data_IF_474334582032
#
_entry.id   IF_474334582032
#
_cell.length_a   1.000
_cell.length_b   1.000
_cell.length_c   1.000
_cell.angle_alpha   90.00
_cell.angle_beta   90.00
_cell.angle_gamma   90.00
#
_symmetry.space_group_name_H-M   'P 1'
#
loop_
_entity.id
_entity.type
_entity.pdbx_description
1 polymer ?
#
# COMPACT_ATOMS: atom_id res chain seq x y z
N UNK A 1 -16.34 -0.47 -28.08
CA UNK A 1 -16.73 -0.90 -26.39
C UNK A 1 -16.30 -2.17 -25.47
N UNK A 2 -15.18 -3.10 -26.10
CA UNK A 2 -14.46 -4.00 -25.12
C UNK A 2 -13.40 -4.15 -24.50
N UNK A 3 -13.07 -2.78 -24.49
CA UNK A 3 -11.48 -2.27 -23.68
C UNK A 3 -11.90 -1.84 -22.41
N UNK A 4 -12.84 -1.18 -22.57
CA UNK A 4 -13.78 -0.48 -21.33
C UNK A 4 -13.94 -1.22 -20.06
N UNK A 5 -14.56 -2.35 -20.84
CA UNK A 5 -15.30 -3.54 -19.40
C UNK A 5 -14.34 -4.32 -18.93
N UNK A 6 -13.67 -4.17 -19.67
CA UNK A 6 -12.33 -5.22 -19.19
C UNK A 6 -11.75 -4.42 -18.14
N UNK A 7 -11.06 -3.09 -18.68
CA UNK A 7 -10.48 -1.94 -17.10
C UNK A 7 -11.41 -2.01 -16.02
N UNK A 8 -12.31 -2.01 -16.42
CA UNK A 8 -13.82 -1.77 -15.43
C UNK A 8 -13.79 -3.16 -14.61
N UNK A 9 -13.61 -4.42 -15.05
CA UNK A 9 -13.70 -5.28 -13.94
C UNK A 9 -12.48 -5.53 -13.51
N UNK A 10 -11.09 -5.56 -14.13
CA UNK A 10 -9.73 -5.73 -13.35
C UNK A 10 -9.61 -4.23 -11.95
N UNK A 11 -10.51 -3.22 -12.06
CA UNK A 11 -10.44 -2.30 -11.44
C UNK A 11 -11.52 -2.98 -10.43
N UNK A 12 -12.62 -3.01 -10.94
CA UNK A 12 -13.17 -3.89 -9.46
C UNK A 12 -12.63 -5.13 -9.23
N UNK A 13 -12.05 -5.83 -9.51
CA UNK A 13 -11.17 -6.95 -8.95
C UNK A 13 -10.09 -6.43 -7.91
N UNK A 14 -9.41 -5.37 -8.18
CA UNK A 14 -8.45 -4.80 -7.39
C UNK A 14 -9.01 -3.99 -6.44
N UNK A 15 -10.04 -3.48 -6.23
CA UNK A 15 -11.21 -2.83 -5.00
C UNK A 15 -11.73 -4.24 -4.43
N UNK A 16 -12.15 -5.57 -4.46
CA UNK A 16 -12.64 -6.16 -3.88
C UNK A 16 -11.48 -7.10 -3.27
N UNK A 17 -9.83 -7.44 -3.70
CA UNK A 17 -9.29 -7.89 -2.74
C UNK A 17 -8.69 -6.97 -1.88
N UNK A 18 -8.32 -5.78 -1.94
CA UNK A 18 -8.78 -4.92 -0.55
C UNK A 18 -9.24 -4.92 0.69
N UNK A 19 -10.42 -5.67 0.44
CA UNK A 19 -11.11 -5.00 2.04
C UNK A 19 -11.31 -6.72 2.81
N UNK A 20 -10.36 -7.84 2.38
CA UNK A 20 -10.11 -8.53 3.19
C UNK A 20 -8.96 -8.15 4.20
N UNK A 21 -8.62 -7.49 4.49
CA UNK A 21 -7.78 -6.99 5.80
C UNK A 21 -8.48 -6.00 6.65
N UNK A 22 -9.79 -5.85 6.56
CA UNK A 22 -10.49 -5.76 7.52
C UNK A 22 -10.92 -6.51 9.01
N UNK A 23 -9.51 -6.38 9.60
CA UNK A 23 -9.59 -7.12 10.90
C UNK A 23 -10.10 -8.07 11.83
N UNK A 24 -9.60 -9.32 11.35
CA UNK A 24 -9.79 -10.67 11.81
C UNK A 24 -9.15 -10.01 13.60
N UNK A 25 -9.73 -9.45 14.34
CA UNK A 25 -9.66 -9.38 15.36
C UNK A 25 -9.88 -10.57 16.48
N UNK A 26 -10.99 -11.23 15.95
CA UNK A 26 -11.36 -12.53 16.45
C UNK A 26 -10.87 -13.49 15.64
N UNK A 27 -10.47 -14.58 16.03
CA UNK A 27 -10.20 -15.60 15.84
C UNK A 27 -10.48 -17.02 16.83
N UNK A 28 -10.69 -18.16 15.79
CA UNK A 28 -10.60 -19.55 16.75
C UNK A 28 -12.05 -19.95 17.67
N UNK A 29 -13.06 -19.24 16.40
CA UNK A 29 -14.15 -19.20 16.60
C UNK A 29 -14.83 -20.55 17.02
N UNK A 30 -15.50 -20.97 18.03
CA UNK A 30 -15.65 -22.86 18.26
C UNK A 30 -17.12 -22.20 19.09
N UNK A 31 -18.35 -23.09 18.79
CA UNK A 31 -19.53 -23.59 18.96
C UNK A 31 -19.73 -24.56 19.75
N UNK A 32 -20.62 -24.84 21.22
CA UNK A 32 -21.13 -25.56 21.86
C UNK A 32 -22.26 -25.89 22.12
N UNK A 33 -22.93 -26.37 21.76
CA UNK A 33 -24.61 -26.93 23.08
C UNK A 33 -24.24 -27.40 24.14
N UNK A 34 -24.51 -26.08 25.15
CA UNK A 34 -24.59 -26.52 26.72
C UNK A 34 -25.42 -27.57 26.88
N UNK A 35 -26.58 -27.26 26.35
CA UNK A 35 -27.90 -28.10 26.57
C UNK A 35 -28.63 -28.09 25.43
N UNK A 36 -30.02 -28.44 25.33
CA UNK A 36 -31.27 -28.18 24.40
C UNK A 36 -31.40 -26.43 23.70
N UNK A 37 -31.23 -25.94 24.79
CA UNK A 37 -31.57 -24.18 24.84
C UNK A 37 -30.47 -23.39 25.18
N UNK A 38 -29.44 -23.72 25.44
CA UNK A 38 -28.09 -23.32 25.91
C UNK A 38 -27.00 -23.00 24.49
N UNK A 39 -26.36 -21.95 24.01
CA UNK A 39 -24.82 -21.75 22.76
C UNK A 39 -24.04 -21.37 23.42
N UNK A 40 -22.85 -21.92 23.23
CA UNK A 40 -21.77 -21.42 23.94
C UNK A 40 -20.63 -21.26 22.27
N UNK A 41 -20.24 -19.96 22.84
CA UNK A 41 -19.38 -19.87 21.43
C UNK A 41 -18.50 -19.19 22.55
N UNK A 42 -16.87 -19.95 21.95
CA UNK A 42 -15.69 -19.54 22.78
C UNK A 42 -15.25 -19.12 21.46
N UNK A 43 -14.24 -17.88 21.55
CA UNK A 43 -13.39 -16.92 20.54
C UNK A 43 -11.99 -16.64 21.61
N UNK A 44 -10.77 -16.52 20.58
CA UNK A 44 -10.13 -15.70 20.80
C UNK A 44 -9.77 -14.28 20.27
N UNK A 45 -9.67 -13.17 20.79
CA UNK A 45 -9.37 -11.88 20.86
C UNK A 45 -7.98 -11.26 20.84
N UNK A 46 -7.58 -11.11 19.68
CA UNK A 46 -6.19 -10.59 19.78
C UNK A 46 -6.00 -9.56 20.16
N UNK A 47 -7.21 -8.20 19.30
CA UNK A 47 -6.33 -6.57 19.83
C UNK A 47 -7.59 -5.85 19.88
N UNK A 48 -8.15 -5.88 20.78
CA UNK A 48 -9.48 -4.71 21.43
C UNK A 48 -8.53 -3.04 22.13
N UNK A 49 -9.52 -2.38 21.11
CA UNK A 49 -9.08 -0.76 21.94
C UNK A 49 -10.14 -0.10 22.51
N UNK A 50 -9.83 0.63 23.62
CA UNK A 50 -10.99 1.06 24.80
C UNK A 50 -12.12 1.76 24.07
N UNK A 51 -13.35 1.16 24.00
CA UNK A 51 -14.75 1.58 22.98
C UNK A 51 -14.96 0.82 22.37
N UNK A 52 -14.17 -0.75 21.70
CA UNK A 52 -14.49 -1.46 20.71
C UNK A 52 -15.68 -1.96 21.25
N UNK A 53 -16.73 -3.12 21.15
CA UNK A 53 -17.93 -3.49 21.21
C UNK A 53 -17.77 -4.74 20.73
N UNK A 54 -17.77 -5.64 21.02
CA UNK A 54 -18.39 -7.23 20.67
C UNK A 54 -19.79 -7.67 20.58
N UNK A 55 -20.23 -7.88 19.35
CA UNK A 55 -21.46 -8.63 18.78
C UNK A 55 -21.78 -10.03 18.58
N UNK A 56 -22.65 -10.63 18.60
CA UNK A 56 -22.69 -11.94 18.49
C UNK A 56 -23.49 -11.77 17.24
N UNK A 57 -23.73 -12.36 16.29
CA UNK A 57 -24.62 -12.65 15.06
C UNK A 57 -24.97 -13.89 15.32
N UNK A 58 -26.16 -14.86 15.06
CA UNK A 58 -26.40 -16.15 15.01
C UNK A 58 -27.17 -15.95 13.90
N UNK A 59 -27.02 -16.91 12.79
CA UNK A 59 -27.52 -17.48 11.68
C UNK A 59 -28.18 -18.59 11.52
N UNK A 60 -29.30 -18.98 11.18
CA UNK A 60 -29.97 -20.46 11.36
C UNK A 60 -30.04 -20.86 9.71
N UNK A 61 -29.49 -22.11 9.33
CA UNK A 61 -29.72 -22.03 7.93
C UNK A 61 -31.45 -22.10 7.20
N UNK A 62 -32.44 -22.12 8.25
CA UNK A 62 -34.06 -22.29 8.22
C UNK A 62 -34.40 -20.40 7.47
N UNK A 63 -33.92 -20.27 8.90
CA UNK A 63 -34.38 -18.87 9.50
C UNK A 63 -33.94 -17.54 9.12
N UNK A 64 -32.42 -17.73 8.63
CA UNK A 64 -31.65 -17.02 8.46
C UNK A 64 -30.75 -16.48 9.81
N UNK A 65 -30.91 -14.70 9.62
CA UNK A 65 -30.31 -14.19 10.69
C UNK A 65 -31.25 -13.81 11.95
N UNK A 66 -30.79 -14.42 13.30
CA UNK A 66 -31.73 -14.50 14.10
C UNK A 66 -31.48 -13.22 15.19
N UNK A 67 -32.66 -13.01 15.70
CA UNK A 67 -32.73 -11.62 16.37
C UNK A 67 -32.19 -11.45 18.06
N UNK A 68 -31.22 -11.35 18.15
CA UNK A 68 -30.45 -11.77 19.64
C UNK A 68 -30.85 -10.55 20.17
N UNK A 69 -31.53 -10.87 21.48
CA UNK A 69 -31.86 -9.82 22.63
C UNK A 69 -31.17 -10.07 24.15
N UNK A 70 -30.12 -8.87 23.79
CA UNK A 70 -29.22 -8.48 25.10
C UNK A 70 -29.47 -9.53 26.51
N UNK A 71 -30.76 -9.26 26.70
CA UNK A 71 -31.19 -10.20 28.37
C UNK A 71 -30.79 -11.15 28.48
N UNK A 72 -30.74 -11.93 26.81
CA UNK A 72 -30.63 -13.38 27.07
C UNK A 72 -29.13 -14.13 26.46
N UNK A 73 -28.18 -13.13 26.39
CA UNK A 73 -26.81 -13.03 26.30
C UNK A 73 -26.03 -12.74 27.52
N UNK A 74 -24.89 -13.76 27.58
CA UNK A 74 -24.12 -13.28 29.33
C UNK A 74 -22.98 -13.78 28.84
N UNK A 75 -21.30 -13.39 29.58
CA UNK A 75 -20.10 -13.49 29.47
C UNK A 75 -19.53 -12.38 28.69
N UNK A 76 -18.64 -12.29 27.93
CA UNK A 76 -17.46 -11.45 27.43
C UNK A 76 -18.01 -11.32 25.84
N UNK A 77 -19.21 -10.35 26.20
CA UNK A 77 -19.99 -9.32 25.13
C UNK A 77 -20.18 -7.75 25.54
N UNK A 78 -20.26 -6.92 24.21
CA UNK A 78 -20.48 -5.58 24.83
C UNK A 78 -18.99 -4.52 24.78
N UNK A 79 -19.03 -3.49 25.26
CA UNK A 79 -18.20 -2.63 25.28
C UNK A 79 -17.54 -3.20 26.75
N UNK A 80 -16.11 -2.91 26.38
CA UNK A 80 -14.95 -3.39 27.68
C UNK A 80 -14.97 -5.04 28.05
N UNK A 81 -14.62 -5.62 26.86
CA UNK A 81 -14.30 -6.97 26.71
C UNK A 81 -12.39 -6.81 26.79
N UNK A 82 -11.99 -8.00 27.55
CA UNK A 82 -10.39 -7.74 27.64
C UNK A 82 -9.92 -8.57 26.54
N UNK A 83 -8.72 -8.50 26.20
CA UNK A 83 -7.76 -8.80 25.06
C UNK A 83 -7.42 -10.47 26.03
N UNK A 84 -7.56 -11.71 25.40
CA UNK A 84 -7.48 -12.92 25.78
C UNK A 84 -8.00 -13.95 24.47
N UNK A 85 -7.43 -15.12 25.08
CA UNK A 85 -7.80 -16.35 24.54
C UNK A 85 -8.91 -16.81 25.11
N UNK A 86 -10.08 -17.80 24.46
CA UNK A 86 -10.93 -18.73 25.09
C UNK A 86 -12.19 -17.83 26.22
N UNK A 87 -12.18 -16.22 24.87
CA UNK A 87 -13.43 -15.50 25.90
C UNK A 87 -14.88 -16.39 25.28
N UNK A 88 -15.65 -16.42 26.05
CA UNK A 88 -16.99 -17.24 26.57
C UNK A 88 -18.41 -16.22 26.23
N UNK A 89 -19.24 -16.19 25.41
CA UNK A 89 -20.10 -16.03 25.15
C UNK A 89 -20.93 -17.10 25.36
N UNK A 90 -22.49 -16.88 26.48
CA UNK A 90 -23.11 -17.80 26.19
C UNK A 90 -24.45 -17.34 26.00
N UNK A 91 -25.49 -17.80 25.20
CA UNK A 91 -26.79 -17.05 24.55
C UNK A 91 -27.70 -18.63 24.99
N UNK A 92 -29.02 -17.84 25.55
CA UNK A 92 -29.94 -18.58 25.40
C UNK A 92 -30.92 -18.51 24.77
N UNK A 93 -31.21 -19.95 23.93
CA UNK A 93 -31.39 -19.53 22.30
C UNK A 93 -33.21 -19.97 22.52
N UNK A 94 -33.60 -20.75 23.85
CA UNK A 94 -34.80 -21.01 23.60
C UNK A 94 -35.54 -20.17 24.52
N UNK A 95 -35.00 -19.40 25.41
CA UNK A 95 -35.73 -18.69 26.37
C UNK A 95 -35.79 -17.23 25.37
N UNK A 96 -35.65 -16.89 24.25
CA UNK A 96 -34.96 -16.15 23.24
C UNK A 96 -36.22 -16.60 22.00
N UNK A 97 -36.71 -17.49 22.31
CA UNK A 97 -38.03 -18.47 21.72
C UNK A 97 -37.25 -19.25 20.47
N UNK A 98 -36.23 -19.26 20.26
CA UNK A 98 -35.34 -20.03 19.15
C UNK A 98 -35.09 -21.29 19.64
N UNK A 99 -35.84 -23.02 18.82
CA UNK A 99 -35.41 -24.02 19.34
C UNK A 99 -34.41 -24.23 18.83
N UNK A 100 -33.24 -24.93 19.70
CA UNK A 100 -31.38 -25.15 18.98
C UNK A 100 -31.84 -26.66 18.17
N UNK A 101 -33.07 -26.67 17.41
CA UNK A 101 -33.14 -27.94 16.16
C UNK A 101 -32.68 -27.65 15.29
N UNK A 102 -32.26 -27.00 14.89
CA UNK A 102 -31.56 -26.65 13.57
C UNK A 102 -29.91 -26.13 13.39
N UNK A 103 -29.47 -26.69 12.23
CA UNK A 103 -28.67 -26.17 11.92
C UNK A 103 -27.92 -24.24 12.09
N UNK A 104 -27.28 -23.88 12.97
CA UNK A 104 -26.97 -22.41 13.25
C UNK A 104 -25.14 -22.46 13.20
N UNK A 105 -25.18 -21.36 12.77
CA UNK A 105 -23.46 -20.48 12.21
C UNK A 105 -23.90 -19.06 13.55
N UNK A 106 -22.45 -19.03 14.24
CA UNK A 106 -22.21 -18.19 14.89
C UNK A 106 -21.25 -17.44 14.24
N UNK A 107 -21.38 -16.29 14.59
CA UNK A 107 -20.18 -15.05 14.14
C UNK A 107 -20.27 -14.02 15.16
N UNK A 108 -19.08 -13.99 15.86
CA UNK A 108 -18.46 -12.67 16.24
C UNK A 108 -17.63 -11.84 15.85
N UNK A 109 -18.23 -10.76 15.97
CA UNK A 109 -17.99 -9.29 15.38
C UNK A 109 -17.28 -8.59 16.33
N UNK A 110 -16.45 -7.44 16.30
CA UNK A 110 -16.06 -6.39 16.87
C UNK A 110 -16.35 -4.93 15.91
N UNK A 111 -17.19 -4.29 16.74
CA UNK A 111 -17.87 -2.86 15.82
C UNK A 111 -16.69 -2.11 16.79
N UNK A 112 -15.86 -1.29 15.96
CA UNK A 112 -14.64 -0.77 16.31
C UNK A 112 -15.31 0.90 16.58
N UNK A 113 -15.63 1.34 17.35
CA UNK A 113 -16.13 2.75 18.20
C UNK A 113 -14.60 3.84 17.67
N UNK A 114 -14.37 3.85 16.92
CA UNK A 114 -13.10 4.65 16.82
C UNK A 114 -13.76 6.04 15.43
N UNK A 115 -14.81 7.11 17.04
CA UNK A 115 -14.86 8.48 16.32
C UNK A 115 -13.31 8.48 15.80
N UNK A 116 -13.20 9.26 14.42
CA UNK A 116 -11.77 9.78 14.17
C UNK A 116 -11.38 10.49 14.91
N UNK A 117 -10.38 10.40 15.84
CA UNK A 117 -9.87 10.89 16.63
C UNK A 117 -9.80 12.52 16.37
N UNK A 118 -10.64 13.25 16.50
CA UNK A 118 -10.50 14.70 16.11
C UNK A 118 -9.30 15.56 17.03
N UNK A 119 -7.72 15.50 15.91
CA UNK A 119 -6.47 15.68 16.33
C UNK A 119 -6.73 16.84 17.89
N UNK A 120 -6.73 16.80 19.04
CA UNK A 120 -6.57 16.70 19.89
C UNK A 120 -5.12 17.55 19.39
N UNK A 121 -5.49 19.26 19.29
CA UNK A 121 -4.11 19.87 19.20
C UNK A 121 -3.31 19.67 20.33
N UNK A 122 -2.27 18.88 20.58
CA UNK A 122 -1.34 19.19 22.02
C UNK A 122 -1.47 20.76 22.79
N UNK A 123 -2.50 20.74 23.50
CA UNK A 123 -2.64 21.59 24.15
C UNK A 123 -1.64 21.42 25.44
N UNK A 124 -0.82 22.67 25.16
CA UNK A 124 0.60 22.74 25.90
C UNK A 124 -0.20 22.60 27.33
N UNK A 125 0.44 21.95 28.37
CA UNK A 125 -0.08 21.25 29.41
C UNK A 125 0.25 22.79 30.32
N UNK A 126 -0.27 23.78 30.93
CA UNK A 126 0.46 24.56 31.55
C UNK A 126 1.42 23.97 32.81
N UNK A 127 2.30 24.85 33.14
CA UNK A 127 3.44 24.42 33.94
C UNK A 127 2.74 24.54 35.41
N UNK A 128 2.93 22.74 35.97
CA UNK A 128 2.34 23.08 37.20
C UNK A 128 3.89 22.83 37.51
N UNK A 129 4.07 23.80 38.46
CA UNK A 129 5.40 23.93 40.05
C UNK A 129 4.77 22.22 40.30
N UNK A 130 6.20 21.29 40.39
CA UNK A 130 5.97 20.81 41.25
C UNK A 130 6.07 21.16 42.95
N UNK A 131 5.19 20.80 43.72
CA UNK A 131 6.03 20.54 45.36
C UNK A 131 7.12 19.28 45.64
N UNK A 132 7.98 19.84 45.98
CA UNK A 132 9.41 18.92 46.33
C UNK A 132 8.42 18.44 47.52
N UNK A 133 8.37 16.91 47.26
CA UNK A 133 7.97 16.05 48.21
C UNK A 133 9.46 15.87 49.23
N UNK A 134 9.39 16.08 50.48
CA UNK A 134 9.96 15.33 51.61
C UNK A 134 10.20 14.39 51.67
N UNK A 135 11.49 13.69 51.03
CA UNK A 135 11.98 12.45 51.23
C UNK A 135 11.93 11.96 52.73
N UNK A 136 11.15 11.48 53.61
CA UNK A 136 11.25 10.43 54.95
C UNK A 136 11.89 9.07 54.79
N UNK A 137 12.96 9.34 54.86
CA UNK A 137 13.69 7.86 55.24
C UNK A 137 13.03 7.30 56.29
N UNK A 138 13.04 5.36 55.64
CA UNK A 138 12.28 4.28 56.27
C UNK A 138 13.47 4.16 56.93
N UNK A 139 13.75 4.01 58.36
CA UNK A 139 14.29 3.40 59.76
C UNK A 139 14.33 2.15 59.25
N UNK A 140 15.99 1.46 59.27
CA UNK A 140 16.80 0.25 59.41
C UNK A 140 15.99 -1.05 60.41
N UNK A 141 15.48 -2.30 59.98
CA UNK A 141 15.26 -3.59 60.86
C UNK A 141 16.98 -3.86 60.65
N UNK A 142 17.21 -4.33 61.91
CA UNK A 142 18.72 -5.18 62.29
C UNK A 142 18.49 -6.62 62.19
N UNK A 143 18.92 -7.12 60.94
CA UNK A 143 18.82 -8.66 60.71
C UNK A 143 20.22 -9.05 60.69
N UNK A 144 20.14 -10.26 61.88
CA UNK A 144 22.14 -10.51 62.40
C UNK A 144 22.05 -11.72 61.17
N UNK A 145 23.42 -12.27 60.76
CA UNK A 145 23.73 -13.23 60.00
C UNK A 145 23.91 -14.58 60.60
N UNK A 146 23.96 -15.09 59.54
CA UNK A 146 24.29 -16.89 59.84
C UNK A 146 24.79 -17.53 58.21
N UNK A 147 26.86 -16.83 57.92
CA UNK A 147 27.20 -17.62 57.53
C UNK A 147 26.90 -19.21 57.17
N UNK A 148 27.16 -19.85 55.94
CA UNK A 148 28.36 -20.16 56.12
C UNK A 148 28.51 -21.35 54.36
N UNK A 149 29.17 -21.12 53.54
CA UNK A 149 29.88 -21.96 52.50
C UNK A 149 29.91 -21.50 51.15
N UNK A 150 30.49 -21.81 50.10
CA UNK A 150 30.62 -22.56 49.27
C UNK A 150 30.61 -21.64 47.61
N UNK A 151 31.78 -20.87 47.30
CA UNK A 151 33.00 -20.96 46.42
C UNK A 151 32.30 -22.25 45.22
N UNK A 152 33.03 -21.02 43.69
CA UNK A 152 33.48 -21.07 42.41
C UNK A 152 32.24 -21.38 41.33
N UNK A 153 32.67 -20.96 40.40
CA UNK A 153 33.24 -20.77 39.01
C UNK A 153 32.95 -19.66 38.22
N UNK A 154 33.57 -18.56 37.83
CA UNK A 154 33.72 -17.61 36.61
C UNK A 154 33.56 -18.23 35.26
N UNK A 155 33.25 -17.98 34.15
CA UNK A 155 33.79 -18.00 33.01
C UNK A 155 33.83 -16.90 32.41
N UNK A 156 35.17 -16.50 32.13
CA UNK A 156 35.77 -16.00 30.63
C UNK A 156 35.39 -16.64 29.85
N UNK A 157 34.98 -16.07 28.34
CA UNK A 157 34.81 -16.43 27.36
C UNK A 157 34.79 -15.22 26.19
N UNK A 158 35.17 -14.14 25.81
CA UNK A 158 36.58 -14.41 24.74
C UNK A 158 35.51 -13.66 23.65
N UNK A 159 36.23 -12.41 23.38
CA UNK A 159 36.12 -11.51 22.46
C UNK A 159 36.84 -11.83 21.58
N UNK A 160 35.53 -12.12 19.87
CA UNK A 160 36.22 -12.52 18.45
C UNK A 160 36.68 -11.11 18.44
N UNK A 161 38.09 -10.95 18.06
CA UNK A 161 37.97 -10.03 17.02
C UNK A 161 38.19 -10.34 15.83
N UNK A 162 37.48 -9.93 14.83
CA UNK A 162 37.92 -9.74 13.57
C UNK A 162 38.10 -9.06 12.53
N UNK A 163 39.06 -8.52 12.62
CA UNK A 163 40.08 -8.23 11.42
C UNK A 163 39.12 -8.16 9.71
N UNK A 164 38.69 -7.40 9.40
CA UNK A 164 38.13 -7.66 7.90
C UNK A 164 38.60 -6.23 6.87
N UNK A 165 39.62 -6.20 6.87
CA UNK A 165 40.21 -5.21 5.57
C UNK A 165 40.14 -5.70 4.33
N UNK A 166 39.75 -4.23 3.40
CA UNK A 166 39.41 -4.67 1.56
C UNK A 166 37.95 -5.17 1.66
N UNK A 167 37.65 -4.10 0.88
CA UNK A 167 38.38 -3.16 -0.59
C UNK A 167 37.03 -2.35 -1.21
N UNK A 168 37.41 -1.44 -1.45
CA UNK A 168 36.67 -0.09 -2.03
C UNK A 168 36.96 -0.95 -3.64
N UNK A 169 35.80 -1.27 -4.53
CA UNK A 169 36.33 -0.92 -5.85
C UNK A 169 35.29 -0.14 -6.45
N UNK A 170 35.74 1.10 -6.91
CA UNK A 170 35.30 1.86 -8.00
C UNK A 170 34.85 1.44 -9.01
N UNK A 171 33.68 1.98 -9.73
CA UNK A 171 33.44 1.05 -10.81
C UNK A 171 34.01 2.61 -11.47
N UNK A 172 34.41 2.44 -12.85
CA UNK A 172 34.44 2.96 -13.47
C UNK A 172 34.06 3.76 -14.31
N UNK A 173 34.00 5.28 -14.82
CA UNK A 173 33.09 5.54 -15.95
C UNK A 173 33.30 5.25 -16.94
N UNK A 174 32.61 4.44 -17.88
CA UNK A 174 32.95 4.30 -19.02
C UNK A 174 32.45 5.42 -20.04
N UNK A 175 32.98 6.55 -20.63
CA UNK A 175 33.31 7.35 -21.27
C UNK A 175 32.91 6.65 -22.53
N UNK A 176 31.88 6.21 -23.12
CA UNK A 176 31.60 6.21 -24.64
C UNK A 176 32.02 7.12 -25.76
N UNK A 177 32.84 7.57 -25.78
CA UNK A 177 33.29 8.39 -27.16
C UNK A 177 32.90 7.90 -28.46
N UNK A 178 32.16 8.14 -29.30
CA UNK A 178 31.54 7.62 -30.85
C UNK A 178 31.98 8.85 -31.70
N UNK A 179 32.84 9.39 -31.60
CA UNK A 179 33.02 10.29 -33.17
C UNK A 179 33.43 9.64 -34.25
N UNK A 180 32.30 9.63 -35.13
CA UNK A 180 32.60 8.85 -36.16
C UNK A 180 33.02 9.67 -37.33
N UNK A 181 34.20 9.80 -38.20
CA UNK A 181 34.66 10.43 -39.27
C UNK A 181 33.64 10.60 -40.66
N UNK A 182 33.28 11.61 -41.00
CA UNK A 182 32.64 12.40 -42.37
C UNK A 182 33.85 12.06 -43.18
N UNK A 183 33.83 10.98 -43.84
CA UNK A 183 34.12 10.60 -45.58
C UNK A 183 33.39 12.05 -46.16
N UNK A 184 34.40 12.63 -46.96
CA UNK A 184 34.23 13.87 -47.96
C UNK A 184 34.43 12.79 -49.00
N UNK A 185 33.17 12.46 -50.04
CA UNK A 185 33.01 11.81 -51.18
C UNK A 185 32.85 13.24 -52.22
N UNK A 186 33.47 13.95 -53.74
CA UNK A 186 33.19 14.82 -54.32
C UNK A 186 32.83 14.48 -55.32
N UNK A 187 31.33 14.60 -55.21
CA UNK A 187 30.59 14.41 -56.55
C UNK A 187 30.50 15.61 -57.71
N UNK A 188 30.72 15.29 -58.87
CA UNK A 188 30.27 15.97 -59.94
C UNK A 188 29.55 16.86 -59.99
N UNK A 189 29.40 18.29 -60.90
CA UNK A 189 28.10 19.38 -61.27
C UNK A 189 26.99 18.23 -61.78
N UNK A 190 26.07 17.72 -61.24
CA UNK A 190 24.71 17.37 -62.13
C UNK A 190 24.10 18.64 -62.18
N UNK A 191 23.52 18.52 -63.81
CA UNK A 191 22.65 19.70 -64.16
C UNK A 191 21.39 19.85 -63.39
N UNK A 192 21.33 21.20 -63.24
CA UNK A 192 19.74 22.01 -63.10
C UNK A 192 19.00 21.28 -63.21
N UNK A 193 17.71 20.27 -63.12
CA UNK A 193 16.48 20.03 -62.87
C UNK A 193 16.06 21.39 -62.94
N UNK A 194 14.39 21.61 -63.68
CA UNK A 194 13.36 22.61 -63.78
C UNK A 194 12.88 22.21 -61.51
N UNK A 195 13.75 23.48 -61.08
CA UNK A 195 12.96 23.45 -60.12
C UNK A 195 11.53 22.85 -59.67
N UNK A 196 11.02 21.96 -59.05
CA UNK A 196 9.62 21.37 -58.75
C UNK A 196 8.87 22.61 -57.80
N UNK A 197 8.05 22.97 -58.28
CA UNK A 197 6.99 23.77 -57.01
C UNK A 197 7.56 23.19 -55.57
N UNK A 198 8.04 23.87 -54.81
CA UNK A 198 8.19 23.93 -53.65
C UNK A 198 6.93 23.22 -52.25
N UNK A 199 7.11 22.18 -52.66
CA UNK A 199 6.07 20.86 -51.97
C UNK A 199 6.21 21.49 -50.16
N UNK A 200 5.54 22.85 -49.74
CA UNK A 200 5.79 23.12 -48.30
C UNK A 200 4.94 22.67 -47.59
N UNK A 201 3.66 22.08 -48.11
CA UNK A 201 2.88 21.34 -47.44
C UNK A 201 2.73 19.97 -46.49
N UNK A 202 4.02 20.04 -46.49
CA UNK A 202 4.94 18.81 -45.40
C UNK A 202 3.37 18.58 -44.14
N UNK A 203 2.60 18.35 -43.85
CA UNK A 203 1.55 18.09 -43.20
C UNK A 203 2.04 18.14 -41.85
N UNK A 204 2.25 18.70 -40.60
CA UNK A 204 2.77 18.46 -39.10
C UNK A 204 2.35 17.02 -38.94
N UNK A 205 3.01 16.31 -39.05
CA UNK A 205 2.81 15.32 -37.78
C UNK A 205 2.25 14.69 -36.65
N UNK A 206 1.11 15.21 -36.60
CA UNK A 206 0.58 14.96 -35.00
C UNK A 206 1.06 13.68 -34.23
N UNK A 207 1.98 14.21 -33.53
CA UNK A 207 2.13 12.57 -32.59
C UNK A 207 0.91 12.34 -31.75
N UNK A 208 0.78 11.18 -31.81
CA UNK A 208 -0.36 10.11 -30.80
C UNK A 208 -0.59 10.16 -29.63
N UNK A 209 -1.45 10.82 -29.00
CA UNK A 209 -1.88 10.86 -27.71
C UNK A 209 -2.85 9.89 -27.38
N UNK A 210 -2.87 9.14 -27.84
CA UNK A 210 -3.87 8.20 -27.10
C UNK A 210 -3.90 7.46 -26.09
N UNK A 211 -5.03 6.37 -25.28
CA UNK A 211 -4.30 6.05 -24.07
C UNK A 211 -3.87 4.82 -24.27
N UNK A 212 -3.15 4.41 -25.65
CA UNK A 212 -2.36 3.23 -25.48
C UNK A 212 -0.71 4.10 -24.69
N UNK A 213 -0.55 4.86 -24.43
CA UNK A 213 0.40 5.61 -23.46
C UNK A 213 0.41 5.12 -22.38
N UNK A 214 -0.94 4.60 -21.92
CA UNK A 214 -0.90 4.84 -20.02
C UNK A 214 -0.66 2.92 -20.20
N UNK A 215 -0.54 2.20 -21.01
CA UNK A 215 0.14 0.46 -21.17
C UNK A 215 2.08 0.86 -20.30
N UNK A 216 2.15 1.90 -21.54
CA UNK A 216 3.44 2.26 -20.99
C UNK A 216 3.72 2.95 -19.16
N UNK A 217 3.43 3.77 -18.88
CA UNK A 217 2.73 4.12 -17.53
C UNK A 217 3.00 2.85 -16.77
N UNK A 218 2.10 1.55 -17.33
CA UNK A 218 2.14 0.11 -16.25
C UNK A 218 3.50 -0.17 -15.80
N UNK A 219 4.78 -0.39 -17.40
CA UNK A 219 5.56 -0.76 -17.14
C UNK A 219 6.63 -0.14 -16.82
N UNK A 220 6.42 1.33 -16.31
CA UNK A 220 7.52 2.68 -15.66
C UNK A 220 6.36 3.47 -15.10
N UNK A 221 6.47 3.75 -14.18
CA UNK A 221 5.07 4.49 -13.19
C UNK A 221 5.34 5.93 -13.92
N UNK A 222 5.14 7.05 -14.30
CA UNK A 222 5.22 8.09 -14.06
C UNK A 222 6.52 8.55 -15.33
N UNK A 223 6.22 7.57 -16.61
CA UNK A 223 6.73 8.15 -18.11
C UNK A 223 5.80 8.14 -19.08
N UNK A 224 4.98 7.43 -18.68
CA UNK A 224 3.56 7.66 -19.89
C UNK A 224 2.72 8.84 -19.71
N UNK A 225 2.72 9.63 -18.70
CA UNK A 225 1.64 10.82 -18.49
C UNK A 225 3.11 12.13 -19.28
N UNK A 226 4.65 12.10 -19.86
CA UNK A 226 4.72 12.74 -20.47
C UNK A 226 4.54 12.26 -21.91
N UNK A 227 4.48 11.66 -22.20
CA UNK A 227 3.81 11.27 -23.49
C UNK A 227 2.84 12.07 -24.13
N UNK A 228 1.51 12.20 -22.71
CA UNK A 228 -0.23 12.36 -23.06
C UNK A 228 0.16 14.44 -23.43
N UNK A 229 0.71 15.43 -22.47
CA UNK A 229 0.81 16.36 -22.37
C UNK A 229 1.17 17.60 -23.98
N UNK A 230 0.24 17.66 -24.06
CA UNK A 230 0.58 18.92 -25.34
C UNK A 230 0.39 20.32 -24.71
N UNK A 231 0.33 21.55 -25.49
CA UNK A 231 1.89 21.65 -26.42
C UNK A 231 3.32 21.05 -26.07
N UNK A 232 3.20 21.38 -24.71
CA UNK A 232 5.13 21.17 -24.29
C UNK A 232 4.86 20.74 -22.73
N UNK A 233 5.94 19.45 -22.86
CA UNK A 233 6.10 18.53 -21.64
C UNK A 233 6.62 19.39 -20.49
N UNK A 234 6.13 19.97 -19.39
CA UNK A 234 6.88 20.51 -18.53
C UNK A 234 6.96 19.17 -17.38
N UNK A 235 8.06 18.76 -17.44
CA UNK A 235 8.98 18.18 -16.76
C UNK A 235 9.08 18.49 -15.33
N UNK A 236 7.49 18.10 -14.95
CA UNK A 236 7.58 18.43 -13.03
C UNK A 236 8.36 17.64 -12.17
N UNK A 237 7.89 17.67 -11.01
CA UNK A 237 8.22 16.67 -9.76
C UNK A 237 8.13 15.23 -10.16
N UNK A 238 7.87 14.79 -11.40
CA UNK A 238 7.52 13.44 -12.55
C UNK A 238 8.22 12.28 -11.89
N UNK A 239 9.96 12.31 -12.29
CA UNK A 239 10.45 11.72 -12.42
C UNK A 239 11.03 11.24 -10.45
N UNK A 240 10.96 12.27 -9.85
CA UNK A 240 10.77 11.50 -8.46
C UNK A 240 9.74 11.35 -8.37
N UNK A 241 8.45 10.65 -8.84
CA UNK A 241 7.66 10.17 -8.30
C UNK A 241 8.34 7.99 -8.46
N UNK A 242 8.64 8.18 -9.81
CA UNK A 242 9.41 7.26 -10.42
C UNK A 242 10.91 6.64 -9.58
N UNK A 243 11.23 7.73 -9.39
CA UNK A 243 12.69 7.15 -8.55
C UNK A 243 11.92 6.89 -6.85
N UNK A 244 11.19 7.48 -6.48
CA UNK A 244 10.59 7.06 -5.00
C UNK A 244 9.35 5.71 -5.52
N UNK A 245 9.07 5.52 -6.64
CA UNK A 245 8.53 3.94 -6.56
C UNK A 245 9.08 2.89 -6.50
N UNK A 246 10.65 2.92 -7.59
CA UNK A 246 11.90 2.06 -7.84
C UNK A 246 12.12 2.29 -6.16
N UNK A 247 12.88 2.77 -5.72
CA UNK A 247 13.41 3.39 -4.36
C UNK A 247 12.32 2.61 -3.67
N UNK A 248 10.90 2.46 -3.24
CA UNK A 248 10.62 1.47 -2.07
C UNK A 248 10.51 0.08 -2.39
N UNK A 249 10.14 0.00 -3.62
CA UNK A 249 10.67 -1.47 -4.56
C UNK A 249 11.72 -2.09 -3.90
N UNK A 250 12.90 -1.34 -4.28
CA UNK A 250 14.29 -1.90 -4.32
C UNK A 250 14.32 -2.06 -2.63
N UNK A 251 13.80 -0.97 -2.04
CA UNK A 251 14.43 -1.31 -0.31
C UNK A 251 13.17 -2.24 0.38
N UNK A 252 12.39 -2.43 -0.24
CA UNK A 252 11.45 -3.12 -0.02
C UNK A 252 12.22 -5.18 -0.27
N UNK A 253 13.06 -5.32 -0.94
CA UNK A 253 13.38 -6.09 -1.79
C UNK A 253 14.70 -6.50 -0.73
N UNK A 254 15.05 -5.54 -0.56
CA UNK A 254 16.57 -5.72 0.37
C UNK A 254 16.26 -5.62 2.01
N UNK A 255 15.10 -5.08 2.36
CA UNK A 255 14.37 -5.66 3.77
C UNK A 255 13.76 -7.50 3.83
N UNK A 256 13.12 -7.69 2.69
CA UNK A 256 12.47 -9.28 2.66
C UNK A 256 14.23 -10.22 2.61
N UNK A 257 15.47 -9.78 2.16
CA UNK A 257 16.71 -10.70 2.28
C UNK A 257 16.95 -10.83 3.88
N UNK A 258 17.20 -9.12 4.81
CA UNK A 258 17.32 -9.51 5.65
C UNK A 258 16.36 -10.15 6.37
N UNK A 259 15.15 -10.21 6.47
CA UNK A 259 13.96 -10.81 7.14
C UNK A 259 14.55 -12.42 6.64
N UNK A 260 14.90 -13.19 5.80
CA UNK A 260 14.99 -14.70 5.30
C UNK A 260 16.25 -14.91 6.12
N UNK A 261 17.76 -13.64 6.20
CA UNK A 261 18.68 -13.83 6.75
C UNK A 261 18.84 -14.26 8.14
N UNK A 262 18.31 -13.26 9.13
CA UNK A 262 17.22 -13.13 10.52
C UNK A 262 17.17 -14.56 10.50
N UNK A 263 16.02 -15.13 9.90
CA UNK A 263 14.78 -16.44 10.06
C UNK A 263 16.15 -17.67 9.84
N UNK A 264 16.98 -17.57 8.90
CA UNK A 264 17.95 -18.78 8.78
C UNK A 264 18.17 -18.65 10.15
N UNK A 265 18.97 -17.91 10.90
CA UNK A 265 19.61 -17.67 12.09
C UNK A 265 18.69 -18.25 13.27
N UNK A 266 17.45 -17.61 13.24
CA UNK A 266 16.52 -18.62 14.15
C UNK A 266 16.22 -20.22 13.93
N UNK A 267 16.21 -20.43 12.69
CA UNK A 267 16.20 -21.74 12.64
C UNK A 267 17.30 -22.92 13.19
N UNK A 268 18.68 -22.51 12.80
CA UNK A 268 19.37 -23.09 13.62
C UNK A 268 19.57 -22.68 15.44
N UNK A 269 18.81 -21.90 15.78
CA UNK A 269 18.80 -22.17 17.25
C UNK A 269 18.01 -23.30 18.18
N UNK A 270 18.72 -24.06 18.66
CA UNK A 270 18.09 -25.31 19.30
C UNK A 270 17.42 -24.72 20.47
N UNK A 271 17.45 -23.63 20.97
CA UNK A 271 16.71 -23.13 22.21
C UNK A 271 15.46 -22.25 21.75
N UNK A 272 14.37 -22.14 22.09
CA UNK A 272 13.10 -21.19 21.64
C UNK A 272 13.34 -19.91 22.14
N UNK A 273 13.77 -20.28 23.77
CA UNK A 273 14.25 -18.75 24.15
C UNK A 273 15.25 -18.14 23.82
N UNK A 274 16.19 -18.30 23.06
CA UNK A 274 17.25 -17.47 22.60
C UNK A 274 17.07 -17.31 21.31
N UNK A 275 15.81 -18.25 20.32
CA UNK A 275 15.55 -18.13 18.85
C UNK A 275 14.22 -16.81 18.87
N UNK A 276 14.07 -16.40 20.02
CA UNK A 276 12.61 -16.02 20.01
C UNK A 276 13.29 -14.34 19.47
N UNK A 277 14.21 -13.32 19.86
CA UNK A 277 14.68 -12.26 19.54
C UNK A 277 14.68 -12.38 17.98
N UNK A 278 15.51 -13.64 17.39
CA UNK A 278 15.72 -13.45 15.80
C UNK A 278 14.28 -13.85 15.26
N UNK A 279 13.34 -14.21 15.83
CA UNK A 279 11.92 -14.40 15.60
C UNK A 279 11.03 -12.63 15.19
N UNK A 280 11.11 -12.31 16.37
CA UNK A 280 10.65 -11.04 16.61
C UNK A 280 11.62 -10.03 15.29
N UNK A 281 12.68 -9.92 15.16
CA UNK A 281 13.72 -9.60 14.58
C UNK A 281 13.16 -9.42 12.88
N UNK A 282 13.04 -10.86 12.47
CA UNK A 282 12.55 -11.39 11.01
C UNK A 282 11.58 -10.51 10.52
N UNK A 283 10.53 -11.00 11.60
CA UNK A 283 9.10 -10.57 11.18
C UNK A 283 8.72 -8.74 11.68
N UNK A 284 9.30 -8.05 12.09
CA UNK A 284 9.94 -7.05 11.55
C UNK A 284 10.07 -6.34 10.12
N UNK A 285 11.60 -7.09 9.76
CA UNK A 285 11.83 -6.67 8.35
C UNK A 285 10.75 -7.18 7.68
N UNK A 286 10.16 -8.44 7.58
CA UNK A 286 9.04 -8.71 6.98
C UNK A 286 8.33 -7.58 6.70
N UNK A 287 7.34 -7.24 7.79
CA UNK A 287 6.28 -6.05 7.93
C UNK A 287 6.93 -4.62 6.77
N UNK A 288 8.31 -4.68 7.08
CA UNK A 288 8.93 -3.77 6.65
C UNK A 288 8.53 -3.35 4.96
N UNK A 289 9.14 -4.70 4.48
CA UNK A 289 8.88 -5.09 3.00
C UNK A 289 7.84 -5.25 2.61
N UNK A 290 6.73 -5.31 2.98
CA UNK A 290 5.25 -5.95 3.04
C UNK A 290 4.87 -4.12 2.86
N UNK A 291 5.06 -3.65 4.26
CA UNK A 291 4.84 -1.88 3.95
C UNK A 291 5.30 -1.48 2.39
N UNK A 292 6.77 -1.27 2.49
CA UNK A 292 7.02 -1.02 1.65
C UNK A 292 6.94 -1.68 -0.26
N UNK A 293 6.71 -2.31 -0.30
CA UNK A 293 6.22 -3.28 -1.78
C UNK A 293 4.54 -2.75 -1.63
N UNK A 294 3.47 -3.13 -0.82
CA UNK A 294 2.10 -2.54 -0.82
C UNK A 294 2.23 -0.77 -1.82
N UNK A 295 3.27 0.14 -0.68
CA UNK A 295 3.56 0.94 -0.90
C UNK A 295 3.16 1.92 -2.45
N UNK A 296 4.54 0.80 -2.84
CA UNK A 296 5.04 0.81 -4.07
C UNK A 296 4.01 0.73 -5.01
N UNK A 297 2.66 -0.60 -4.61
CA UNK A 297 2.15 -0.78 -5.95
C UNK A 297 0.79 0.55 -5.89
N UNK A 298 0.44 0.65 -4.59
CA UNK A 298 -0.31 1.39 -4.68
C UNK A 298 -0.22 3.32 -5.49
N UNK A 299 1.33 3.58 -5.34
CA UNK A 299 2.15 4.85 -5.84
C UNK A 299 1.77 4.37 -7.42
N UNK A 300 2.27 3.43 -8.08
CA UNK A 300 1.90 2.60 -9.24
C UNK A 300 0.87 2.50 -9.97
N UNK A 301 -0.05 2.10 -9.20
CA UNK A 301 -1.58 2.08 -9.36
C UNK A 301 -2.31 3.32 -9.66
N UNK A 302 -2.06 4.26 -8.85
CA UNK A 302 -2.68 5.69 -9.05
C UNK A 302 -2.11 6.29 -9.78
N UNK A 303 -0.50 6.56 -10.58
CA UNK A 303 -0.40 7.16 -11.70
C UNK A 303 -0.80 6.55 -12.98
N UNK A 304 -0.92 4.86 -12.90
CA UNK A 304 -1.57 4.90 -14.12
C UNK A 304 -3.16 5.15 -14.38
N UNK A 305 -3.66 4.74 -13.35
CA UNK A 305 -5.16 5.64 -12.98
C UNK A 305 -5.17 7.19 -13.91
N UNK A 306 -4.20 7.90 -13.11
CA UNK A 306 -4.38 9.12 -13.61
C UNK A 306 -3.90 9.99 -14.89
N UNK A 307 -3.01 8.70 -15.34
CA UNK A 307 -2.67 8.68 -16.74
C UNK A 307 -3.50 8.15 -17.66
N UNK A 308 -4.64 7.35 -18.00
CA UNK A 308 -5.53 7.02 -18.42
C UNK A 308 -6.76 7.81 -18.67
N UNK A 309 -7.05 8.61 -17.16
CA UNK A 309 -8.39 9.63 -16.90
C UNK A 309 -7.66 10.52 -17.81
N UNK A 310 -6.55 11.04 -17.63
CA UNK A 310 -5.84 12.47 -18.79
C UNK A 310 -6.06 12.01 -20.04
N UNK A 311 -5.43 11.04 -20.70
CA UNK A 311 -5.57 10.29 -21.66
C UNK A 311 -7.16 10.39 -22.18
N UNK A 312 -7.84 9.91 -21.90
CA UNK A 312 -9.58 10.12 -21.94
C UNK A 312 -9.83 11.35 -22.12
N UNK A 313 -9.56 12.41 -21.23
CA UNK A 313 -9.78 13.62 -21.52
C UNK A 313 -9.22 14.37 -22.51
N UNK A 314 -7.92 13.84 -22.89
CA UNK A 314 -7.34 14.76 -24.00
C UNK A 314 -7.71 14.38 -25.37
N UNK A 315 -8.03 12.68 -24.89
CA UNK A 315 -8.86 12.67 -26.24
C UNK A 315 -10.04 13.22 -26.88
N UNK A 316 -11.13 13.41 -25.77
CA UNK A 316 -12.18 13.93 -25.99
C UNK A 316 -12.14 15.97 -26.57
N UNK A 317 -11.07 16.27 -25.77
CA UNK A 317 -10.82 17.38 -26.52
C UNK A 317 -10.26 17.37 -28.12
N UNK A 318 -9.10 16.89 -28.19
CA UNK A 318 -8.92 16.40 -29.53
C UNK A 318 -10.01 15.88 -30.87
N UNK A 319 -11.04 15.28 -30.34
CA UNK A 319 -12.06 14.93 -30.95
C UNK A 319 -13.13 16.51 -30.85
N UNK A 320 -13.01 17.32 -30.07
CA UNK A 320 -14.08 18.70 -30.12
C UNK A 320 -12.97 19.15 -31.48
N UNK A 321 -12.01 19.42 -30.92
CA UNK A 321 -11.58 20.62 -31.90
C UNK A 321 -11.45 19.80 -33.16
N UNK A 322 -11.04 18.73 -33.82
CA UNK A 322 -11.24 18.06 -35.06
C UNK A 322 -12.58 18.32 -35.22
N UNK A 323 -13.85 18.38 -34.81
CA UNK A 323 -15.16 18.85 -35.13
C UNK A 323 -14.94 20.20 -35.45
N UNK A 324 -14.50 21.28 -34.86
CA UNK A 324 -14.29 22.48 -35.25
C UNK A 324 -13.29 22.78 -36.39
N UNK A 325 -12.07 21.92 -36.39
CA UNK A 325 -11.31 21.92 -37.30
C UNK A 325 -11.66 21.56 -39.28
N UNK A 326 -13.16 20.73 -39.29
CA UNK A 326 -13.52 20.83 -39.72
C UNK A 326 -13.97 22.04 -41.32
N UNK A 327 -14.14 22.77 -40.41
CA UNK A 327 -13.87 24.54 -41.69
C UNK A 327 -12.84 25.05 -41.40
N UNK A 328 -11.74 25.44 -42.20
CA UNK A 328 -10.74 26.06 -41.88
C UNK A 328 -10.46 27.22 -43.19
N UNK A 329 -10.50 28.62 -42.67
CA UNK A 329 -10.74 29.71 -43.34
C UNK A 329 -9.44 30.34 -43.76
N UNK A 330 -8.56 30.07 -44.38
CA UNK A 330 -7.10 31.23 -44.37
C UNK A 330 -7.66 32.27 -45.09
N UNK A 331 -7.66 33.69 -44.71
CA UNK A 331 -7.54 34.82 -45.63
C UNK A 331 -6.08 34.77 -46.37
N UNK A 332 -6.16 35.04 -47.87
CA UNK A 332 -5.16 35.71 -48.67
C UNK A 332 -5.38 36.70 -49.45
N UNK A 333 -3.79 36.81 -50.16
CA UNK A 333 -4.49 37.98 -51.20
C UNK A 333 -4.10 37.40 -52.77
N UNK A 334 -4.89 37.59 -53.80
CA UNK A 334 -4.37 36.36 -55.08
C UNK A 334 -5.01 37.99 -55.65
N UNK A 335 -3.51 38.26 -56.40
CA UNK A 335 -3.83 39.11 -57.33
C UNK A 335 -4.02 40.85 -56.98
N UNK A 336 -3.86 41.06 -55.76
CA UNK A 336 -4.01 41.97 -54.66
C UNK A 336 -5.73 42.34 -54.84
N UNK A 337 -6.32 41.58 -54.63
CA UNK A 337 -7.88 40.80 -54.45
C UNK A 337 -7.68 40.18 -53.24
N UNK A 338 -8.00 40.82 -52.00
CA UNK A 338 -8.48 39.96 -50.55
C UNK A 338 -9.41 38.57 -50.66
N UNK A 339 -8.70 37.07 -50.75
CA UNK A 339 -9.45 35.73 -51.01
C UNK A 339 -9.63 35.41 -49.99
N UNK A 340 -10.45 34.55 -49.47
CA UNK A 340 -10.28 33.70 -48.36
C UNK A 340 -10.62 32.14 -49.08
N UNK A 341 -9.63 31.10 -48.52
CA UNK A 341 -9.93 30.04 -49.57
C UNK A 341 -10.65 29.25 -47.61
N UNK A 342 -11.55 28.63 -48.03
CA UNK A 342 -12.68 28.01 -47.41
C UNK A 342 -12.29 26.40 -47.50
N UNK A 343 -11.68 25.53 -46.66
CA UNK A 343 -11.63 24.44 -46.82
C UNK A 343 -12.27 23.66 -46.04
N UNK A 344 -13.19 22.66 -46.57
CA UNK A 344 -14.04 22.11 -45.85
C UNK A 344 -13.57 20.59 -45.88
N UNK A 345 -13.27 19.65 -44.90
CA UNK A 345 -13.46 18.42 -44.89
C UNK A 345 -14.42 17.61 -44.22
N UNK A 346 -14.75 16.61 -45.01
CA UNK A 346 -15.99 15.83 -44.47
C UNK A 346 -15.19 14.72 -43.78
#
# INVERSE_FOLDING_TARGET
MPALRFLFTFLLGILLVGSVQAQERVRNIRMRALDAGQLEVIYDLTVARPGDSIYLEVRSRLRGTLRILPEYVRGDIGTRVTVGADRRIVWNAVANGYPLNEEIRAFVQVKTNVFPAVTQTPSVPPAVTTPRSETVAPKPIPIEPKVDVATAETPKTEEPKSDRKRRREKPVAVVADTTKPKSADIEPPVAQQPTTPDDTARRPKMRYVGPLWGVVSAVAPGIGNIFVQLPKPRVGLRPLLTVACYGLVAYGLSERQKSQDVYKVYQEQKNLSAGEPYYQTANDHYHKYFLATRGAMIMAAADVILTVLRGVRNSHIQKEAARYQGFTVQPGVQAGQPTAVVRYSF
#
